data_IF_615555647066
#
_entry.id   IF_615555647066
#
_cell.length_a   1.000
_cell.length_b   1.000
_cell.length_c   1.000
_cell.angle_alpha   90.00
_cell.angle_beta   90.00
_cell.angle_gamma   90.00
#
_symmetry.space_group_name_H-M   'P 1'
#
loop_
_entity.id
_entity.type
_entity.pdbx_description
1 polymer ?
#
# COMPACT_ATOMS: atom_id res chain seq x y z
N UNK A 1 20.90 -5.48 6.21
CA UNK A 1 21.66 -6.39 5.67
C UNK A 1 20.87 -7.17 4.51
N UNK A 2 19.64 -7.10 4.60
CA UNK A 2 18.90 -7.39 3.54
C UNK A 2 19.08 -6.57 1.36
N UNK A 3 19.77 -5.59 1.75
CA UNK A 3 21.07 -4.74 1.06
C UNK A 3 21.92 -5.57 0.05
N UNK A 4 22.67 -6.29 1.20
CA UNK A 4 23.83 -6.75 0.39
C UNK A 4 23.56 -8.09 0.22
N UNK A 5 22.62 -8.93 0.76
CA UNK A 5 21.61 -10.21 -0.11
C UNK A 5 21.21 -10.18 -1.58
N UNK A 6 20.24 -9.09 -1.58
CA UNK A 6 20.37 -8.45 -3.35
C UNK A 6 21.33 -8.17 -4.04
N UNK A 7 21.94 -7.74 -3.26
CA UNK A 7 23.39 -7.42 -4.11
C UNK A 7 24.14 -8.52 -4.41
N UNK A 8 24.46 -9.19 -3.83
CA UNK A 8 25.19 -11.02 -3.77
C UNK A 8 24.28 -12.38 -4.50
N UNK A 9 23.13 -11.82 -5.05
CA UNK A 9 22.10 -12.49 -5.96
C UNK A 9 22.57 -12.44 -7.15
N UNK A 10 23.02 -13.32 -7.71
CA UNK A 10 23.85 -13.37 -9.24
C UNK A 10 22.74 -13.30 -10.60
N UNK A 11 21.56 -13.91 -10.05
CA UNK A 11 20.32 -13.40 -11.14
C UNK A 11 19.29 -12.86 -10.70
N UNK A 12 18.84 -11.86 -12.00
CA UNK A 12 16.92 -11.26 -11.52
C UNK A 12 16.17 -12.42 -11.00
N UNK A 13 16.14 -13.69 -11.29
CA UNK A 13 15.05 -14.81 -10.64
C UNK A 13 15.38 -14.85 -8.96
N UNK A 14 16.99 -14.96 -8.73
CA UNK A 14 17.06 -15.07 -6.78
C UNK A 14 16.89 -13.93 -6.64
N UNK A 15 16.88 -12.65 -6.97
CA UNK A 15 16.74 -11.71 -7.04
C UNK A 15 14.95 -11.08 -6.58
N UNK A 16 14.11 -11.80 -7.10
CA UNK A 16 12.96 -11.68 -7.29
C UNK A 16 12.35 -12.80 -6.07
N UNK A 17 12.93 -13.68 -6.01
CA UNK A 17 12.91 -14.98 -5.03
C UNK A 17 13.12 -14.20 -3.85
N UNK A 18 13.77 -13.15 -3.43
CA UNK A 18 14.39 -13.00 -2.18
C UNK A 18 13.02 -11.44 -1.79
N UNK A 19 13.27 -11.08 -2.73
CA UNK A 19 12.10 -9.64 -3.05
C UNK A 19 10.74 -9.72 -2.41
N UNK A 20 10.27 -10.83 -2.89
CA UNK A 20 8.42 -11.39 -2.40
C UNK A 20 8.38 -11.14 -0.97
N UNK A 21 9.03 -12.26 -0.12
CA UNK A 21 9.31 -11.91 1.28
C UNK A 21 9.40 -10.74 2.40
N UNK A 22 10.43 -10.00 1.52
CA UNK A 22 10.84 -8.76 2.16
C UNK A 22 9.78 -7.98 2.17
N UNK A 23 8.96 -7.32 0.66
CA UNK A 23 8.40 -6.73 0.28
C UNK A 23 7.08 -6.77 1.27
N UNK A 24 6.74 -8.42 1.71
CA UNK A 24 5.83 -8.50 2.51
C UNK A 24 5.60 -8.19 3.96
N UNK A 25 7.00 -8.33 4.25
CA UNK A 25 7.66 -8.11 5.68
C UNK A 25 7.39 -6.32 5.54
N UNK A 26 8.41 -5.75 4.65
CA UNK A 26 8.14 -4.39 5.04
C UNK A 26 6.83 -3.70 4.80
N UNK A 27 5.81 -4.33 4.13
CA UNK A 27 4.60 -3.85 4.36
C UNK A 27 3.99 -4.17 5.93
N UNK A 28 4.22 -5.31 6.08
CA UNK A 28 3.19 -5.75 7.77
C UNK A 28 4.27 -4.89 9.12
N UNK A 29 5.40 -4.28 8.46
CA UNK A 29 5.72 -4.15 10.07
C UNK A 29 7.18 -2.73 9.60
N UNK A 30 6.77 -2.22 8.66
CA UNK A 30 7.24 -0.74 7.97
C UNK A 30 9.14 -0.74 8.58
N UNK A 31 9.42 -1.85 8.36
CA UNK A 31 11.34 -1.94 8.26
C UNK A 31 12.01 -0.82 8.23
N UNK A 32 11.58 0.04 7.50
CA UNK A 32 12.73 0.99 7.47
C UNK A 32 14.06 0.66 6.01
N UNK A 33 13.50 0.00 5.22
CA UNK A 33 14.06 -0.19 3.95
C UNK A 33 14.61 1.12 3.03
N UNK A 34 15.65 1.33 3.65
CA UNK A 34 16.32 2.72 2.89
C UNK A 34 15.84 3.12 1.19
N UNK A 35 15.41 4.46 0.94
CA UNK A 35 14.81 4.67 -0.53
C UNK A 35 15.62 4.71 -1.31
N UNK A 36 16.72 4.80 -1.07
CA UNK A 36 17.89 4.38 -2.36
C UNK A 36 17.96 2.79 -2.65
N UNK A 37 17.73 2.11 -1.69
CA UNK A 37 17.35 0.79 -2.18
C UNK A 37 16.03 0.38 -2.67
N UNK A 38 15.14 0.51 -2.27
CA UNK A 38 13.98 0.89 -3.08
C UNK A 38 13.88 0.84 -4.63
N UNK A 39 14.05 2.62 -4.59
CA UNK A 39 14.55 3.37 -5.96
C UNK A 39 15.66 2.49 -6.76
N UNK A 40 16.98 1.50 -6.36
CA UNK A 40 17.34 0.86 -7.01
C UNK A 40 16.69 -0.53 -7.71
N UNK A 41 16.39 -1.09 -6.91
CA UNK A 41 15.18 -2.10 -6.75
C UNK A 41 14.29 -2.09 -7.92
N UNK A 42 13.63 -1.05 -7.56
CA UNK A 42 12.57 -0.87 -8.95
C UNK A 42 13.11 -0.74 -10.00
N UNK A 43 14.52 0.21 -10.21
CA UNK A 43 15.19 0.18 -11.48
C UNK A 43 15.50 -0.91 -12.16
N UNK A 44 16.37 -2.16 -11.34
CA UNK A 44 16.71 -3.16 -11.65
C UNK A 44 15.60 -4.94 -11.98
N UNK A 45 14.39 -4.57 -11.20
CA UNK A 45 13.76 -5.29 -11.74
C UNK A 45 12.58 -5.25 -12.20
N UNK A 46 11.94 -4.03 -12.53
CA UNK A 46 11.11 -3.41 -13.39
C UNK A 46 10.85 -4.38 -14.90
N UNK A 47 12.01 -4.22 -15.67
CA UNK A 47 12.09 -5.05 -17.18
C UNK A 47 11.67 -6.19 -16.81
N UNK A 48 11.99 -6.77 -15.67
CA UNK A 48 12.07 -8.58 -15.82
C UNK A 48 10.50 -9.07 -15.04
N UNK A 49 10.26 -8.19 -14.09
CA UNK A 49 8.71 -7.80 -13.68
C UNK A 49 7.42 -8.08 -14.71
N UNK A 50 7.89 -7.09 -15.59
CA UNK A 50 6.96 -6.89 -17.01
C UNK A 50 7.17 -7.66 -17.89
N UNK A 51 8.31 -8.25 -18.06
CA UNK A 51 8.64 -9.43 -18.95
C UNK A 51 7.97 -11.00 -18.37
N UNK A 52 8.16 -10.96 -16.94
CA UNK A 52 7.22 -12.46 -16.37
C UNK A 52 5.68 -11.64 -16.02
N UNK A 53 5.36 -10.73 -16.29
CA UNK A 53 3.78 -10.17 -16.19
C UNK A 53 3.74 -10.24 -14.72
N UNK A 54 4.37 -10.22 -13.65
CA UNK A 54 4.73 -10.00 -12.27
C UNK A 54 4.22 -8.67 -12.01
N UNK A 55 2.66 -8.01 -12.15
CA UNK A 55 2.52 -7.02 -11.52
C UNK A 55 2.05 -6.92 -10.33
N UNK A 56 1.73 -7.89 -9.68
CA UNK A 56 1.50 -8.16 -8.46
C UNK A 56 2.92 -7.78 -7.49
N UNK A 57 3.88 -7.92 -7.49
CA UNK A 57 5.17 -7.32 -7.32
C UNK A 57 5.90 -6.27 -7.72
N UNK A 58 5.53 -6.03 -8.79
CA UNK A 58 5.82 -4.52 -9.30
C UNK A 58 4.80 -3.39 -8.67
N UNK A 59 3.43 -3.29 -8.32
CA UNK A 59 2.94 -2.55 -7.73
C UNK A 59 2.98 -2.66 -6.34
N UNK A 60 3.73 -3.16 -6.11
CA UNK A 60 4.00 -3.18 -4.14
C UNK A 60 5.26 -2.77 -4.03
N UNK A 61 6.08 -3.07 -5.31
CA UNK A 61 7.93 -2.07 -5.10
C UNK A 61 7.52 -0.58 -5.36
N UNK A 62 6.46 -0.43 -6.21
CA UNK A 62 5.73 1.14 -6.89
C UNK A 62 5.70 2.11 -5.18
N UNK A 63 4.57 1.15 -4.82
CA UNK A 63 3.84 1.70 -3.84
C UNK A 63 4.86 1.47 -2.52
N UNK A 64 5.98 1.26 -2.19
CA UNK A 64 6.77 1.06 -1.28
C UNK A 64 7.54 2.56 -1.60
N UNK A 65 8.02 2.53 -2.74
CA UNK A 65 8.81 3.66 -3.50
C UNK A 65 7.89 5.11 -3.33
N UNK A 66 6.66 5.18 -3.35
CA UNK A 66 5.80 6.31 -3.16
C UNK A 66 5.76 6.31 -1.85
N UNK A 67 5.96 5.68 -0.62
CA UNK A 67 5.96 5.27 0.50
C UNK A 67 7.52 6.15 1.13
N UNK A 68 8.14 5.85 0.75
CA UNK A 68 9.69 5.91 1.01
C UNK A 68 10.01 7.48 0.67
N UNK A 69 9.52 8.35 -0.50
CA UNK A 69 9.41 9.17 -1.18
C UNK A 69 8.64 10.72 -0.11
N UNK A 70 7.26 9.89 0.29
CA UNK A 70 6.76 10.82 1.42
C UNK A 70 7.54 10.79 3.02
N UNK A 71 8.09 9.15 3.71
CA UNK A 71 9.07 9.49 4.41
C UNK A 71 10.22 10.57 4.26
N UNK A 72 10.62 10.93 3.82
CA UNK A 72 11.71 11.21 3.56
C UNK A 72 11.18 13.23 3.17
N UNK A 73 10.27 13.49 3.31
CA UNK A 73 9.30 14.54 2.97
C UNK A 73 9.03 15.11 1.46
N UNK A 74 9.41 14.30 0.58
CA UNK A 74 9.38 14.50 -0.83
C UNK A 74 8.35 14.61 -1.53
N UNK A 75 7.48 15.08 -1.03
CA UNK A 75 6.04 14.96 -1.41
C UNK A 75 5.31 15.07 -2.80
N UNK A 76 6.40 16.14 -3.38
CA UNK A 76 6.45 16.30 -5.05
C UNK A 76 6.29 14.71 -5.81
N UNK A 77 7.33 14.07 -5.10
CA UNK A 77 8.31 12.83 -5.92
C UNK A 77 6.89 12.01 -5.79
N UNK A 78 6.63 11.85 -4.16
CA UNK A 78 5.67 10.67 -4.16
C UNK A 78 4.14 10.92 -4.70
N UNK A 79 3.60 12.32 -5.36
CA UNK A 79 2.82 12.50 -6.29
C UNK A 79 2.86 12.15 -7.63
N UNK A 80 4.20 12.37 -8.13
CA UNK A 80 4.83 12.37 -9.34
C UNK A 80 4.57 10.03 -9.61
N UNK A 81 5.19 9.52 -8.73
CA UNK A 81 5.48 8.15 -8.51
C UNK A 81 4.00 7.57 -8.53
N UNK A 82 3.16 7.77 -7.40
CA UNK A 82 1.61 7.83 -7.34
C UNK A 82 0.93 8.15 -8.74
N UNK A 83 1.04 8.90 -9.59
CA UNK A 83 0.09 9.07 -10.57
C UNK A 83 0.96 8.36 -11.41
N UNK A 84 2.47 8.53 -12.14
CA UNK A 84 2.56 7.44 -12.69
C UNK A 84 2.12 5.88 -12.59
N UNK A 85 2.29 5.14 -11.34
CA UNK A 85 1.78 4.06 -11.03
C UNK A 85 0.28 4.21 -11.52
N UNK A 86 -1.10 4.84 -10.87
CA UNK A 86 -1.99 4.86 -11.50
C UNK A 86 -2.21 4.65 -13.16
N UNK A 87 -1.27 5.39 -14.15
CA UNK A 87 -1.28 5.54 -15.34
C UNK A 87 -1.01 4.48 -15.86
N UNK A 88 0.16 3.74 -15.73
CA UNK A 88 0.59 2.02 -15.85
C UNK A 88 -0.60 1.30 -15.51
N UNK A 89 -1.57 1.44 -14.61
CA UNK A 89 -2.67 0.07 -13.92
C UNK A 89 -3.65 0.54 -14.94
N UNK A 90 -3.80 1.58 -15.08
CA UNK A 90 -4.59 1.80 -16.66
C UNK A 90 -4.21 1.36 -17.84
N UNK A 91 -2.88 1.59 -18.17
CA UNK A 91 -2.53 0.53 -19.41
C UNK A 91 -2.44 -0.53 -19.85
N UNK A 92 -2.75 -0.79 -18.82
CA UNK A 92 -2.45 -2.52 -18.54
C UNK A 92 -3.34 -3.09 -18.42
N UNK A 93 -4.55 -2.44 -17.99
CA UNK A 93 -5.68 -3.11 -17.14
C UNK A 93 -5.79 -3.72 -15.97
N UNK A 94 -4.79 -3.41 -15.24
CA UNK A 94 -4.63 -4.16 -14.11
C UNK A 94 -5.46 -3.36 -12.80
N UNK A 95 -6.76 -3.99 -12.58
CA UNK A 95 -7.39 -3.51 -11.36
C UNK A 95 -6.76 -3.57 -9.84
N UNK A 96 -5.86 -4.68 -9.58
CA UNK A 96 -5.86 -4.28 -8.10
C UNK A 96 -4.49 -3.10 -8.48
N UNK A 97 -3.80 -3.42 -9.27
CA UNK A 97 -3.02 -1.81 -9.47
C UNK A 97 -3.15 -0.48 -9.14
N UNK A 98 -4.30 -0.40 -10.07
CA UNK A 98 -5.20 0.97 -10.05
C UNK A 98 -5.54 1.12 -8.46
N UNK A 99 -6.11 0.21 -7.33
CA UNK A 99 -5.92 0.68 -6.69
C UNK A 99 -5.05 0.71 -5.29
N UNK A 100 -4.35 -0.18 -5.86
CA UNK A 100 -2.77 -0.10 -4.97
C UNK A 100 -2.71 1.52 -5.30
N UNK A 101 -2.62 1.97 -6.40
CA UNK A 101 -1.89 3.25 -7.07
C UNK A 101 -3.18 4.45 -6.17
N UNK A 102 -4.29 4.20 -6.05
CA UNK A 102 -5.57 4.68 -5.38
C UNK A 102 -5.07 5.15 -3.89
N UNK A 103 -4.39 3.95 -3.75
CA UNK A 103 -4.02 4.05 -2.07
C UNK A 103 -3.04 4.97 -1.67
N UNK A 104 -2.45 4.76 -2.84
CA UNK A 104 -0.47 5.94 -2.81
C UNK A 104 -1.01 6.97 -2.84
N UNK A 105 -2.02 7.63 -3.55
CA UNK A 105 -2.05 8.91 -4.09
C UNK A 105 -3.22 9.41 -2.96
N UNK A 106 -3.70 8.66 -2.02
CA UNK A 106 -4.12 8.85 -0.71
C UNK A 106 -3.48 9.32 0.15
N UNK A 107 -2.33 8.34 0.69
CA UNK A 107 -0.79 8.94 1.42
C UNK A 107 -0.36 9.87 1.20
N UNK A 108 -0.28 10.32 -0.17
CA UNK A 108 0.18 11.24 -0.52
C UNK A 108 -0.17 12.63 -0.01
N UNK A 109 -1.43 12.47 -0.64
CA UNK A 109 -2.56 14.30 -0.04
C UNK A 109 -2.52 13.50 1.77
N UNK A 110 -2.45 12.86 2.62
CA UNK A 110 -2.92 12.95 3.62
C UNK A 110 -1.49 13.25 4.43
N UNK A 111 -0.62 12.93 3.48
CA UNK A 111 1.02 14.21 3.87
C UNK A 111 1.48 15.39 3.32
N UNK A 112 0.05 15.73 2.81
CA UNK A 112 0.16 17.12 2.19
C UNK A 112 -0.97 18.11 2.29
N UNK A 113 -1.84 17.50 4.13
CA UNK A 113 -3.04 17.97 4.84
C UNK A 113 -4.06 18.39 4.22
N UNK A 114 -4.57 17.32 3.01
CA UNK A 114 -5.64 17.35 2.31
C UNK A 114 -6.36 16.09 3.08
N UNK A 115 -7.00 15.41 3.72
CA UNK A 115 -7.67 14.38 4.34
C UNK A 115 -8.78 14.26 3.44
N UNK A 116 -9.64 15.22 2.59
CA UNK A 116 -11.04 15.44 2.12
C UNK A 116 -10.43 14.34 1.00
N UNK A 117 -9.57 14.70 0.00
CA UNK A 117 -8.77 13.81 -1.12
C UNK A 117 -8.20 12.68 -0.58
N UNK A 118 -7.89 12.45 -0.15
CA UNK A 118 -6.97 11.11 0.72
C UNK A 118 -8.16 10.15 1.10
N UNK A 119 -9.64 10.67 1.82
CA UNK A 119 -10.47 10.01 1.83
C UNK A 119 -10.95 9.12 0.75
N UNK A 120 -11.37 9.95 -0.36
CA UNK A 120 -12.36 9.94 -1.52
C UNK A 120 -10.92 9.11 -2.71
N UNK A 121 -9.49 9.36 -2.50
CA UNK A 121 -8.48 8.33 -3.27
C UNK A 121 -9.06 6.74 -2.61
N UNK A 122 -8.99 6.51 -1.13
CA UNK A 122 -9.25 5.32 -0.41
C UNK A 122 -10.47 4.54 -0.24
N UNK A 123 -11.85 5.87 -0.47
CA UNK A 123 -12.87 4.82 -0.71
C UNK A 123 -13.14 4.73 -2.10
N UNK A 124 -12.39 4.93 -2.99
CA UNK A 124 -12.48 4.17 -4.85
C UNK A 124 -11.33 3.20 -4.21
N UNK A 125 -9.89 3.09 -4.00
CA UNK A 125 -9.70 2.46 -4.27
C UNK A 125 -10.09 0.90 -3.19
N UNK A 126 -10.70 1.15 -2.14
CA UNK A 126 -11.73 -0.18 -1.22
C UNK A 126 -12.94 -0.33 -2.31
N UNK A 127 -13.53 0.28 -3.27
CA UNK A 127 -14.39 -0.24 -4.14
C UNK A 127 -13.82 -1.34 -5.28
N UNK A 128 -12.90 -0.96 -5.63
CA UNK A 128 -12.18 -1.82 -6.68
C UNK A 128 -11.83 -2.63 -6.02
N UNK A 129 -10.84 -2.86 -4.68
CA UNK A 129 -10.44 -3.91 -3.94
C UNK A 129 -11.86 -5.11 -3.72
N UNK A 130 -12.90 -4.20 -3.18
CA UNK A 130 -13.94 -5.33 -3.19
C UNK A 130 -14.45 -6.46 -3.69
N UNK A 131 -14.26 -6.31 -5.15
CA UNK A 131 -14.40 -7.05 -6.26
C UNK A 131 -13.37 -8.24 -6.60
N UNK A 132 -12.08 -7.93 -6.02
CA UNK A 132 -10.84 -8.92 -6.18
C UNK A 132 -10.70 -9.31 -5.13
N UNK A 133 -11.03 -11.14 -4.96
CA UNK A 133 -10.76 -11.96 -3.87
C UNK A 133 -8.96 -11.73 -3.11
N UNK A 134 -8.39 -11.65 -4.28
CA UNK A 134 -7.07 -11.57 -4.11
C UNK A 134 -6.22 -10.46 -3.12
N UNK A 135 -7.75 -9.32 -3.20
CA UNK A 135 -7.17 -7.72 -2.36
C UNK A 135 -7.48 -8.12 -0.91
N UNK A 136 -7.72 -9.20 0.02
CA UNK A 136 -8.34 -9.07 1.05
C UNK A 136 -7.55 -8.27 1.98
N UNK A 137 -6.43 -8.54 1.89
CA UNK A 137 -5.33 -8.08 2.66
C UNK A 137 -5.29 -6.47 3.27
N UNK A 138 -4.86 -5.69 1.54
CA UNK A 138 -5.21 -4.88 0.89
C UNK A 138 -6.16 -4.02 1.12
N UNK A 139 -7.29 -4.66 1.16
CA UNK A 139 -8.91 -3.79 1.59
C UNK A 139 -9.15 -3.99 3.05
N UNK A 140 -8.25 -4.70 3.91
CA UNK A 140 -8.68 -4.63 4.93
C UNK A 140 -7.73 -3.62 5.67
N UNK A 141 -6.19 -3.25 5.26
CA UNK A 141 -5.54 -2.34 5.36
C UNK A 141 -5.89 -0.84 5.35
N UNK A 142 -6.59 -0.77 3.83
CA UNK A 142 -6.84 0.29 3.62
C UNK A 142 -8.36 0.87 4.53
N UNK A 143 -8.59 0.08 4.29
CA UNK A 143 -10.21 0.30 5.16
C UNK A 143 -10.11 1.00 6.50
N UNK A 144 -8.64 -0.06 7.35
CA UNK A 144 -8.65 0.86 8.71
C UNK A 144 -7.64 1.99 8.71
N UNK A 145 -7.32 2.39 7.44
CA UNK A 145 -6.26 3.49 7.23
C UNK A 145 -7.29 4.58 6.91
N UNK A 146 -8.50 4.40 6.17
CA UNK A 146 -9.61 5.39 6.07
C UNK A 146 -10.41 5.65 7.30
N UNK A 147 -10.48 5.04 8.16
CA UNK A 147 -11.24 5.04 9.86
C UNK A 147 -10.38 6.01 10.03
N UNK A 148 -9.20 5.75 10.30
CA UNK A 148 -8.31 6.50 11.04
C UNK A 148 -7.79 7.92 10.32
N UNK A 149 -8.36 7.81 9.66
CA UNK A 149 -7.75 9.44 8.76
C UNK A 149 -9.05 10.20 8.88
N UNK A 150 -10.62 9.49 8.86
CA UNK A 150 -12.01 9.61 9.07
C UNK A 150 -11.62 10.66 11.00
N UNK A 151 -11.00 9.70 11.91
CA UNK A 151 -11.52 10.05 12.99
C UNK A 151 -10.30 10.86 13.52
N UNK A 152 -9.23 11.37 12.82
CA UNK A 152 -8.51 12.12 13.42
C UNK A 152 -8.87 13.59 12.61
N UNK A 153 -9.85 13.47 12.03
CA UNK A 153 -10.17 14.75 11.32
C UNK A 153 -11.96 14.73 11.35
N UNK A 154 -11.98 14.27 12.62
CA UNK A 154 -13.19 14.35 12.82
C UNK A 154 -14.55 14.00 11.90
N UNK A 155 -14.69 13.88 11.10
CA UNK A 155 -15.27 13.21 10.15
C UNK A 155 -16.45 11.73 10.27
N UNK A 156 -17.31 11.94 11.04
CA UNK A 156 -17.80 10.91 12.02
C UNK A 156 -18.67 10.23 11.34
N UNK A 157 -18.83 10.74 10.09
CA UNK A 157 -20.36 10.53 9.20
C UNK A 157 -19.78 9.03 8.69
N UNK A 158 -20.68 8.04 8.97
CA UNK A 158 -20.30 6.98 8.08
C UNK A 158 -19.38 5.60 8.72
N UNK A 159 -18.38 6.43 9.98
CA UNK A 159 -17.33 5.78 10.80
C UNK A 159 -18.05 4.32 10.80
N UNK A 160 -19.41 4.44 11.69
CA UNK A 160 -19.62 2.94 12.52
C UNK A 160 -20.03 1.70 11.25
N UNK A 161 -20.31 2.24 10.43
CA UNK A 161 -20.69 1.44 9.71
C UNK A 161 -19.14 0.85 8.53
N UNK A 162 -17.98 1.40 8.92
CA UNK A 162 -16.67 1.53 8.22
C UNK A 162 -16.47 0.32 9.43
N UNK A 163 -16.35 0.45 10.55
CA UNK A 163 -16.17 -0.19 10.99
C UNK A 163 -16.62 -1.54 11.38
N UNK A 164 -17.79 -1.69 11.45
CA UNK A 164 -18.81 -2.69 11.49
C UNK A 164 -18.22 -3.73 10.35
N UNK A 165 -18.16 -2.96 9.11
CA UNK A 165 -17.37 -3.34 7.73
C UNK A 165 -16.18 -4.26 8.07
N UNK A 166 -15.35 -3.67 8.44
CA UNK A 166 -13.67 -3.70 8.74
C UNK A 166 -13.70 -5.35 9.58
N UNK A 167 -14.60 -5.32 10.64
CA UNK A 167 -14.94 -5.93 11.71
C UNK A 167 -15.40 -7.41 10.97
N UNK A 168 -16.54 -7.47 10.32
CA UNK A 168 -17.07 -8.59 9.77
C UNK A 168 -16.25 -9.14 8.47
N UNK A 169 -14.87 -8.21 8.07
CA UNK A 169 -13.64 -9.18 7.56
C UNK A 169 -12.61 -9.82 8.06
N UNK A 170 -12.39 -9.34 9.04
CA UNK A 170 -11.43 -9.70 9.86
C UNK A 170 -11.87 -11.08 10.65
N UNK A 171 -11.00 -11.79 10.38
CA UNK A 171 -10.71 -13.19 11.44
C UNK A 171 -10.61 -13.11 12.85
N UNK A 172 -11.07 -13.27 13.74
CA UNK A 172 -10.66 -13.19 15.08
C UNK A 172 -9.19 -14.05 15.55
N UNK A 173 -8.35 -14.20 14.88
CA UNK A 173 -7.04 -15.09 14.97
C UNK A 173 -6.26 -14.05 15.27
N UNK A 174 -5.62 -13.75 16.03
CA UNK A 174 -4.56 -13.34 16.69
C UNK A 174 -3.21 -12.79 15.93
N UNK A 175 -2.43 -13.53 14.83
CA UNK A 175 -2.19 -13.40 13.87
C UNK A 175 -2.81 -12.13 13.06
N UNK A 176 -3.86 -12.17 12.58
CA UNK A 176 -4.69 -11.45 11.60
C UNK A 176 -3.91 -9.72 11.83
N UNK A 177 -3.82 -9.38 10.86
CA UNK A 177 -3.42 -7.58 10.88
C UNK A 177 -4.80 -6.85 11.54
N UNK A 178 -5.64 -7.54 11.14
CA UNK A 178 -6.77 -6.82 12.11
C UNK A 178 -7.14 -7.16 13.66
N UNK A 179 -6.18 -7.59 13.79
CA UNK A 179 -6.48 -7.76 15.45
C UNK A 179 -5.60 -6.45 16.10
N UNK A 180 -4.76 -5.66 15.40
CA UNK A 180 -4.15 -4.41 15.78
C UNK A 180 -4.83 -3.60 15.49
N UNK A 181 -5.46 -3.15 13.87
CA UNK A 181 -6.27 -2.33 13.88
C UNK A 181 -7.58 -1.99 14.58
N UNK A 182 -8.38 -2.87 14.53
CA UNK A 182 -9.33 -3.04 14.81
C UNK A 182 -10.42 -2.54 16.27
N UNK A 183 -9.33 -2.93 17.42
CA UNK A 183 -9.46 -1.89 18.54
C UNK A 183 -8.98 -0.52 18.53
N UNK A 184 -7.64 -0.53 17.71
CA UNK A 184 -7.29 0.81 17.81
C UNK A 184 -8.80 1.71 17.16
N UNK A 185 -9.37 1.72 15.97
CA UNK A 185 -10.25 2.26 15.74
C UNK A 185 -11.78 2.39 16.83
N UNK A 186 -11.43 1.33 17.46
CA UNK A 186 -12.83 1.21 18.32
C UNK A 186 -12.69 1.91 19.27
N UNK A 187 -11.73 2.06 20.27
CA UNK A 187 -11.04 2.57 21.23
C UNK A 187 -11.05 4.62 20.82
N UNK A 188 -10.59 4.97 19.31
CA UNK A 188 -10.74 6.15 19.09
C UNK A 188 -12.15 7.11 18.38
N UNK A 189 -13.02 5.82 18.82
CA UNK A 189 -13.92 5.87 18.39
C UNK A 189 -14.86 6.28 19.38
N UNK A 190 -15.09 5.56 20.45
CA UNK A 190 -15.79 5.63 21.95
C UNK A 190 -15.41 6.85 22.37
#
# INVERSE_FOLDING_TARGET
>A
FISVTLYAAHTNAERLSLLQPLIQYDLAFNTGVTTDSIILWEKLLTPELEKQQRYDILFQLKAMAVQSSITEGNISLAIDNANSMYKKAKEIDYPLGTALALRAIGNTYLSSSTPQVAIGSYEEAIEIMQQIPEADIYLKNALSQMILIKLNNRQMAGIEKDINYLEALCDKRPDSPCYFYLPCCRAFYE
#
